data_IF_694293541185
#
_entry.id   IF_694293541185
#
_cell.length_a   1.000
_cell.length_b   1.000
_cell.length_c   1.000
_cell.angle_alpha   90.00
_cell.angle_beta   90.00
_cell.angle_gamma   90.00
#
_symmetry.space_group_name_H-M   'P 1'
#
loop_
_entity.id
_entity.type
_entity.pdbx_description
1 polymer ?
#
# COMPACT_ATOMS: atom_id res chain seq x y z
N UNK A 1 8.32 10.00 6.76
CA UNK A 1 7.85 10.39 7.30
C UNK A 1 6.48 8.99 7.65
N UNK A 2 5.09 9.00 8.39
CA UNK A 2 4.30 7.60 8.77
C UNK A 2 3.73 7.29 7.29
N UNK A 3 3.25 8.33 6.57
CA UNK A 3 3.39 7.86 4.81
C UNK A 3 4.20 6.96 4.10
N UNK A 4 5.09 7.24 3.69
CA UNK A 4 6.53 6.57 3.12
C UNK A 4 6.33 5.44 4.01
N UNK A 5 6.36 4.79 5.12
CA UNK A 5 6.57 3.69 5.88
C UNK A 5 5.69 2.85 5.68
N UNK A 6 4.20 3.32 5.32
CA UNK A 6 2.96 2.37 4.88
C UNK A 6 2.87 1.91 3.83
N UNK A 7 3.64 3.25 2.73
CA UNK A 7 3.47 2.82 1.18
C UNK A 7 4.79 1.56 1.49
N UNK A 8 6.14 1.41 2.02
CA UNK A 8 6.66 0.44 2.28
C UNK A 8 6.23 -0.73 2.09
N UNK A 9 5.34 -0.77 3.45
CA UNK A 9 5.07 -1.97 4.02
C UNK A 9 3.64 -2.72 2.79
N UNK A 10 3.64 -1.76 2.06
CA UNK A 10 2.21 -1.77 1.36
C UNK A 10 2.87 -2.75 -0.23
N UNK A 11 3.93 -1.88 -0.32
CA UNK A 11 4.97 -2.36 -1.21
C UNK A 11 5.44 -4.05 -1.33
N UNK A 12 6.01 -4.07 0.06
CA UNK A 12 6.36 -5.27 0.33
C UNK A 12 5.52 -6.48 0.45
N UNK A 13 4.14 -6.23 0.94
CA UNK A 13 3.71 -6.69 0.91
C UNK A 13 2.50 -7.50 -0.40
N UNK A 14 2.54 -6.36 -1.28
CA UNK A 14 2.10 -6.80 -2.68
C UNK A 14 3.19 -7.56 -3.70
N UNK A 15 4.41 -7.00 -3.40
CA UNK A 15 5.49 -8.44 -3.80
C UNK A 15 5.04 -9.57 -3.20
N UNK A 16 5.33 -9.52 -2.19
CA UNK A 16 5.00 -11.02 -1.23
C UNK A 16 4.12 -11.93 -2.16
N UNK A 17 2.58 -11.05 -2.21
CA UNK A 17 1.75 -11.55 -2.58
C UNK A 17 1.67 -11.70 -4.18
N UNK A 18 2.16 -10.76 -4.65
CA UNK A 18 2.08 -10.81 -6.59
C UNK A 18 1.01 -10.20 -6.89
N UNK A 19 0.84 -9.35 -5.85
CA UNK A 19 -0.63 -8.30 -5.94
C UNK A 19 -0.26 -7.09 -6.74
N UNK A 20 -0.89 -7.31 -8.00
CA UNK A 20 -1.06 -5.56 -8.83
C UNK A 20 -1.86 -4.58 -8.12
N UNK A 21 -1.54 -3.35 -8.79
CA UNK A 21 -1.68 -2.18 -7.89
C UNK A 21 -3.50 -2.13 -7.56
N UNK A 22 -4.11 -2.07 -9.07
CA UNK A 22 -5.37 -2.39 -9.24
C UNK A 22 -5.77 -3.44 -9.08
N UNK A 23 -5.17 -4.73 -8.46
CA UNK A 23 -5.81 -5.70 -7.35
C UNK A 23 -6.28 -5.16 -5.99
N UNK A 24 -4.80 -4.38 -5.57
CA UNK A 24 -4.82 -3.82 -4.30
C UNK A 24 -5.85 -2.80 -3.75
N UNK A 25 -5.70 -1.89 -5.01
CA UNK A 25 -6.87 -0.59 -5.36
C UNK A 25 -8.19 -1.48 -4.52
N UNK A 26 -8.69 -2.66 -5.47
CA UNK A 26 -10.09 -3.02 -5.50
C UNK A 26 -10.07 -3.76 -4.52
N UNK A 27 -9.54 -4.24 -3.53
CA UNK A 27 -9.05 -4.78 -1.76
C UNK A 27 -9.08 -3.88 -1.08
N UNK A 28 -8.73 -2.61 -1.67
CA UNK A 28 -8.92 -1.68 -0.51
C UNK A 28 -10.38 -0.73 -0.51
N UNK A 29 -11.08 -1.01 -1.32
CA UNK A 29 -12.01 -0.12 -1.75
C UNK A 29 -11.82 0.98 -2.16
N UNK A 30 -10.80 1.47 -2.87
CA UNK A 30 -9.93 2.76 -3.16
C UNK A 30 -10.28 2.66 -5.06
N UNK A 31 -10.79 4.14 -5.39
CA UNK A 31 -11.30 4.26 -6.74
C UNK A 31 -9.72 4.71 -7.49
N UNK A 32 -10.39 3.84 -8.31
CA UNK A 32 -9.11 4.06 -10.00
C UNK A 32 -8.57 5.71 -9.77
N UNK A 33 -9.13 6.54 -9.59
CA UNK A 33 -8.47 7.68 -9.18
C UNK A 33 -7.78 8.06 -8.73
N UNK A 34 -8.13 7.49 -7.26
CA UNK A 34 -6.89 7.49 -6.08
C UNK A 34 -5.68 6.81 -6.40
N UNK A 35 -5.72 5.65 -6.93
CA UNK A 35 -4.36 5.04 -7.58
C UNK A 35 -3.84 5.61 -8.83
N UNK A 36 -4.36 5.97 -9.35
CA UNK A 36 -3.73 7.18 -10.33
C UNK A 36 -2.69 8.20 -9.91
N UNK A 37 -3.12 8.89 -8.63
CA UNK A 37 -2.81 9.77 -7.89
C UNK A 37 -1.95 8.70 -6.91
N UNK A 38 -1.68 8.01 -6.41
CA UNK A 38 -0.87 6.74 -5.74
C UNK A 38 0.74 6.65 -6.83
N UNK A 39 0.41 6.77 -8.14
CA UNK A 39 1.33 6.44 -8.86
C UNK A 39 2.23 7.71 -9.03
N UNK A 40 1.88 8.89 -8.07
CA UNK A 40 2.04 10.21 -8.47
C UNK A 40 3.26 10.69 -7.18
N UNK A 41 4.58 10.50 -7.61
CA UNK A 41 5.39 11.25 -6.09
C UNK A 41 5.02 12.38 -5.56
N UNK A 42 4.25 13.29 -5.78
CA UNK A 42 3.82 14.27 -5.44
C UNK A 42 2.22 14.34 -4.21
N UNK A 43 1.86 12.70 -4.71
CA UNK A 43 0.82 12.61 -3.94
C UNK A 43 0.60 12.58 -2.17
N UNK A 44 0.02 13.23 -1.79
CA UNK A 44 -0.74 12.87 -0.46
C UNK A 44 -1.48 12.36 -0.20
N UNK A 45 -1.39 10.94 0.10
CA UNK A 45 -3.10 10.19 0.58
C UNK A 45 -3.28 11.08 2.07
N UNK A 46 -4.56 10.73 1.87
CA UNK A 46 -5.67 11.49 3.21
C UNK A 46 -5.37 10.33 4.15
N UNK A 47 -5.44 10.43 5.29
CA UNK A 47 -5.51 10.03 6.47
C UNK A 47 -6.78 8.74 6.29
N UNK A 48 -7.92 8.54 5.58
CA UNK A 48 -8.92 7.87 5.38
C UNK A 48 -7.54 6.57 4.21
N UNK A 49 -7.63 7.45 2.91
CA UNK A 49 -7.27 6.74 2.26
C UNK A 49 -5.85 5.23 2.69
N UNK A 50 -5.29 6.50 3.85
CA UNK A 50 -3.50 5.31 4.47
C UNK A 50 -4.97 4.67 5.32
N UNK A 51 -5.47 4.41 5.75
CA UNK A 51 -6.69 3.80 6.88
C UNK A 51 -6.80 2.45 5.90
N UNK A 52 -7.07 2.88 4.91
CA UNK A 52 -7.87 1.55 3.63
C UNK A 52 -6.19 1.01 3.12
N UNK A 53 -5.74 1.70 2.71
CA UNK A 53 -4.47 0.93 2.73
C UNK A 53 -4.37 -0.11 3.11
N UNK A 54 -3.61 0.49 4.69
CA UNK A 54 -3.56 -0.64 5.73
C UNK A 54 -4.38 -1.41 6.32
N UNK A 55 -5.72 -0.96 6.09
CA UNK A 55 -6.39 -2.02 6.85
C UNK A 55 -6.41 -3.60 5.82
N UNK A 56 -5.68 -3.66 5.12
CA UNK A 56 -5.77 -4.77 3.77
C UNK A 56 -4.10 -5.39 4.53
N UNK A 57 -3.37 -4.17 4.78
CA UNK A 57 -1.79 -4.97 4.94
C UNK A 57 -1.93 -4.80 6.34
N UNK A 58 -1.82 -6.03 7.11
CA UNK A 58 -1.57 -6.55 8.40
C UNK A 58 -0.23 -5.55 9.39
N UNK A 59 -0.96 -4.93 10.34
CA UNK A 59 -0.20 -4.59 11.00
C UNK A 59 1.22 -4.80 11.53
N UNK A 60 0.94 -6.24 11.75
CA UNK A 60 1.97 -7.16 11.89
C UNK A 60 3.03 -7.95 10.42
N UNK A 61 3.06 -7.52 9.28
CA UNK A 61 3.67 -7.60 8.30
C UNK A 61 5.09 -7.30 8.15
N UNK A 62 5.82 -6.21 9.41
CA UNK A 62 6.95 -6.04 9.11
C UNK A 62 8.16 -6.87 10.03
N UNK A 63 7.37 -7.95 10.45
CA UNK A 63 8.10 -9.23 11.13
C UNK A 63 8.72 -9.73 9.70
N UNK A 64 8.18 -9.57 8.36
CA UNK A 64 8.84 -10.68 7.48
C UNK A 64 9.85 -9.86 7.24
N UNK A 65 11.28 -11.21 7.00
CA UNK A 65 12.30 -10.66 6.53
C UNK A 65 12.34 -10.50 5.34
N UNK A 66 12.64 -9.20 4.70
CA UNK A 66 12.61 -8.91 2.88
C UNK A 66 13.33 -10.01 2.61
N UNK A 67 12.36 -11.02 1.70
CA UNK A 67 12.48 -11.47 0.59
C UNK A 67 14.49 -11.75 0.52
N UNK A 68 14.98 -12.78 0.66
CA UNK A 68 16.28 -12.45 0.70
C UNK A 68 16.11 -12.63 -1.32
N UNK A 69 17.35 -11.75 -1.21
CA UNK A 69 18.32 -11.67 -2.94
C UNK A 69 17.26 -12.52 -3.82
#
# INVERSE_FOLDING_TARGET
MLIEQAMQRVRAFRTARGWSILRFAKESGLNESTIRRMDRPDWSPTADTLKKLESIVPNDFFDLPPAAE
#
